data_IF_867106689093
#
_entry.id   IF_867106689093
#
_cell.length_a   1.000
_cell.length_b   1.000
_cell.length_c   1.000
_cell.angle_alpha   90.00
_cell.angle_beta   90.00
_cell.angle_gamma   90.00
#
_symmetry.space_group_name_H-M   'P 1'
#
loop_
_entity.id
_entity.type
_entity.pdbx_description
1 polymer ?
#
# COMPACT_ATOMS: atom_id res chain seq x y z
N UNK A 1 -8.39 23.59 -10.94
CA UNK A 1 -8.94 22.39 -10.35
C UNK A 1 -9.78 20.87 -10.30
N UNK A 2 -9.34 20.12 -9.87
CA UNK A 2 -10.49 19.06 -10.42
C UNK A 2 -11.50 18.52 -9.36
N UNK A 3 -11.47 19.74 -9.03
CA UNK A 3 -13.14 19.60 -8.01
C UNK A 3 -12.85 18.69 -6.87
N UNK A 4 -11.37 18.50 -6.01
CA UNK A 4 -10.99 17.38 -5.35
C UNK A 4 -10.97 18.17 -3.99
N UNK A 5 -11.20 17.72 -2.90
CA UNK A 5 -11.49 18.20 -1.16
C UNK A 5 -10.19 17.79 -0.86
N UNK A 6 -9.08 18.60 -0.13
CA UNK A 6 -8.47 17.86 0.73
C UNK A 6 -9.16 17.87 1.77
N UNK A 7 -8.43 16.48 2.74
CA UNK A 7 -8.81 16.13 3.91
C UNK A 7 -7.68 15.78 4.80
N UNK A 8 -7.31 15.87 5.77
CA UNK A 8 -6.16 16.35 6.79
C UNK A 8 -6.13 14.68 7.80
N UNK A 9 -5.79 14.65 8.22
CA UNK A 9 -5.49 13.26 9.49
C UNK A 9 -5.48 14.06 10.76
N UNK A 10 -6.48 13.57 11.69
CA UNK A 10 -6.61 14.49 12.89
C UNK A 10 -5.78 13.75 13.53
N UNK A 11 -5.03 15.09 14.49
CA UNK A 11 -4.09 14.96 15.50
C UNK A 11 -4.64 14.03 16.40
N UNK A 12 -3.92 12.67 17.05
CA UNK A 12 -4.72 11.68 18.13
C UNK A 12 -5.50 10.76 17.28
N UNK A 13 -6.04 10.44 16.25
CA UNK A 13 -6.99 9.86 15.46
C UNK A 13 -5.97 8.39 14.22
N UNK A 14 -5.01 7.97 14.80
CA UNK A 14 -4.23 7.26 14.24
C UNK A 14 -5.42 6.40 13.09
N UNK A 15 -5.95 5.76 13.14
CA UNK A 15 -7.19 5.55 12.04
C UNK A 15 -7.31 6.10 10.88
N UNK A 16 -7.13 7.62 11.09
CA UNK A 16 -7.44 8.78 10.15
C UNK A 16 -6.70 8.00 8.40
N UNK A 17 -5.20 7.64 8.79
CA UNK A 17 -4.12 7.00 8.01
C UNK A 17 -3.83 5.68 7.79
N UNK A 18 -4.61 5.25 8.80
CA UNK A 18 -4.52 3.56 8.76
C UNK A 18 -3.89 2.91 7.48
N UNK A 19 -5.42 2.92 6.43
CA UNK A 19 -4.96 2.23 5.43
C UNK A 19 -3.23 2.85 3.88
N UNK A 20 -2.85 4.29 4.40
CA UNK A 20 -2.06 4.82 4.09
C UNK A 20 -0.97 4.07 4.66
N UNK A 21 -0.95 3.86 5.98
CA UNK A 21 0.39 3.62 6.80
C UNK A 21 0.47 1.75 6.66
N UNK A 22 -0.47 0.99 5.99
CA UNK A 22 -0.87 -0.72 5.87
C UNK A 22 0.07 -0.66 4.50
N UNK A 23 -0.52 0.17 3.39
CA UNK A 23 0.25 0.30 2.34
C UNK A 23 1.84 0.37 2.33
N UNK A 24 1.51 1.36 2.79
CA UNK A 24 3.18 1.82 2.72
C UNK A 24 4.06 0.51 4.10
N UNK A 25 3.70 0.31 4.79
CA UNK A 25 4.21 -0.72 5.45
C UNK A 25 4.35 -2.08 4.62
N UNK A 26 3.54 -2.39 3.81
CA UNK A 26 3.61 -3.59 2.72
C UNK A 26 4.21 -3.37 1.77
N UNK A 27 4.14 -2.07 0.85
CA UNK A 27 5.31 -1.66 -0.40
C UNK A 27 6.74 -1.88 -0.01
N UNK A 28 7.00 -1.37 1.65
CA UNK A 28 8.23 -1.72 2.16
C UNK A 28 8.75 -2.88 2.48
N UNK A 29 7.91 -3.38 3.24
CA UNK A 29 8.19 -4.65 3.22
C UNK A 29 8.61 -6.09 2.07
N UNK A 30 7.69 -5.38 1.00
CA UNK A 30 7.69 -6.67 -0.33
C UNK A 30 8.24 -5.89 -1.53
N UNK A 31 8.19 -4.88 -1.67
CA UNK A 31 9.27 -4.78 -2.85
C UNK A 31 10.18 -3.79 -2.78
N UNK A 32 10.57 -2.82 -1.63
CA UNK A 32 11.64 -2.04 -1.70
C UNK A 32 12.43 -2.72 -0.45
N UNK A 33 12.30 -3.15 0.65
CA UNK A 33 13.27 -3.93 1.27
C UNK A 33 13.99 -5.44 0.80
N UNK A 34 12.61 -5.87 -0.48
CA UNK A 34 13.14 -7.23 -0.73
C UNK A 34 13.72 -7.43 -2.11
N UNK A 35 14.33 -5.98 -2.44
CA UNK A 35 14.51 -5.79 -3.97
C UNK A 35 15.73 -4.80 -4.10
N UNK A 36 17.13 -5.36 -4.65
CA UNK A 36 18.00 -4.07 -5.18
C UNK A 36 17.77 -3.55 -6.45
N UNK A 37 17.77 -2.22 -6.57
CA UNK A 37 17.95 -1.44 -7.42
C UNK A 37 18.84 -1.38 -8.12
N UNK A 38 18.96 -1.16 -9.34
CA UNK A 38 20.26 -0.97 -10.70
C UNK A 38 19.78 0.35 -10.74
N UNK A 39 18.91 1.14 -10.80
CA UNK A 39 18.86 2.33 -11.69
C UNK A 39 17.35 2.94 -11.12
N UNK A 40 17.08 3.86 -11.22
CA UNK A 40 15.77 4.37 -11.42
C UNK A 40 14.52 3.85 -12.39
N UNK A 41 15.15 3.21 -13.33
CA UNK A 41 14.14 2.94 -14.60
C UNK A 41 13.88 1.61 -13.79
N UNK A 42 14.80 0.33 -13.66
CA UNK A 42 14.60 -0.60 -12.70
C UNK A 42 13.75 -0.51 -11.41
N UNK A 43 13.99 0.54 -10.60
CA UNK A 43 12.64 0.80 -9.87
C UNK A 43 11.68 1.53 -10.11
N UNK A 44 11.49 2.47 -11.47
CA UNK A 44 9.99 1.88 -11.87
C UNK A 44 9.22 0.92 -11.91
N UNK A 45 10.12 -0.13 -12.60
CA UNK A 45 9.59 -0.98 -13.13
C UNK A 45 9.57 -2.23 -12.43
N UNK A 46 10.19 -2.54 -11.37
CA UNK A 46 9.93 -3.42 -9.97
C UNK A 46 8.54 -2.79 -9.02
N UNK A 47 8.75 -1.58 -8.64
CA UNK A 47 7.12 -1.14 -8.36
C UNK A 47 5.82 -1.16 -9.19
N UNK A 48 6.18 -1.14 -10.64
CA UNK A 48 4.87 -1.57 -11.23
C UNK A 48 4.67 -3.09 -11.31
N UNK A 49 5.19 -3.57 -10.99
CA UNK A 49 5.02 -5.11 -11.00
C UNK A 49 5.03 -5.46 -9.78
N UNK A 50 5.45 -5.18 -8.94
CA UNK A 50 4.37 -5.13 -7.07
C UNK A 50 3.37 -4.87 -7.17
N UNK A 51 3.12 -3.50 -7.80
CA UNK A 51 1.37 -2.62 -8.01
C UNK A 51 0.79 -3.89 -8.54
N UNK A 52 0.84 -4.67 -9.76
CA UNK A 52 0.41 -5.24 -10.67
C UNK A 52 -0.27 -6.62 -9.72
N UNK A 53 0.80 -7.04 -9.26
CA UNK A 53 0.88 -8.02 -8.12
C UNK A 53 0.03 -8.60 -7.18
N UNK A 54 -0.04 -6.84 -7.02
CA UNK A 54 -0.47 -6.85 -5.23
C UNK A 54 -1.77 -6.45 -5.50
N UNK A 55 -2.08 -5.59 -6.24
CA UNK A 55 -3.71 -5.86 -6.73
C UNK A 55 -4.40 -6.61 -7.09
N UNK A 56 -3.82 -7.61 -7.19
CA UNK A 56 -3.91 -8.98 -7.72
C UNK A 56 -4.03 -10.17 -6.33
N UNK A 57 -3.48 -9.56 -5.08
CA UNK A 57 -4.03 -10.06 -4.51
C UNK A 57 -4.58 -9.41 -3.29
N UNK A 58 -4.99 -8.38 -3.57
CA UNK A 58 -5.94 -7.56 -2.27
C UNK A 58 -7.25 -8.22 -2.84
N UNK A 59 -7.31 -8.80 -3.71
CA UNK A 59 -8.54 -9.36 -4.47
C UNK A 59 -8.84 -10.99 -3.73
N UNK A 60 -8.15 -11.77 -3.47
CA UNK A 60 -8.21 -12.38 -2.69
C UNK A 60 -7.44 -12.89 -1.35
N UNK A 61 -7.30 -11.66 -0.33
CA UNK A 61 -6.67 -11.57 0.95
C UNK A 61 -7.99 -10.41 1.91
N UNK A 62 -8.66 -9.89 1.08
CA UNK A 62 -10.24 -9.09 1.48
C UNK A 62 -10.61 -10.23 1.78
N UNK A 63 -11.33 -11.75 1.90
CA UNK A 63 -11.93 -12.46 2.53
C UNK A 63 -11.12 -13.19 3.31
N UNK A 64 -9.86 -13.27 3.80
CA UNK A 64 -8.91 -14.30 5.34
C UNK A 64 -9.26 -12.85 6.29
N UNK A 65 -9.21 -11.78 5.88
CA UNK A 65 -9.37 -10.85 7.79
C UNK A 65 -10.44 -10.97 7.85
N UNK A 66 -11.70 -11.29 7.53
CA UNK A 66 -13.53 -11.26 8.45
C UNK A 66 -13.81 -12.43 8.89
N UNK A 67 -13.01 -13.72 9.41
CA UNK A 67 -13.17 -14.45 9.70
C UNK A 67 -11.89 -14.75 10.86
N UNK A 68 -12.19 -14.12 12.06
CA UNK A 68 -11.51 -13.99 13.83
C UNK A 68 -12.28 -12.96 14.46
N UNK A 69 -13.77 -12.79 13.95
CA UNK A 69 -14.40 -11.61 14.93
C UNK A 69 -15.05 -12.94 16.26
N UNK A 70 -14.38 -12.67 17.57
CA UNK A 70 -15.01 -12.67 18.62
C UNK A 70 -16.37 -12.20 18.57
#
# INVERSE_FOLDING_TARGET
>A
MNGVEIDFSRPGKPTDNAYVEAFNGRLRAECLNASWFLSLADARERIKDWRCHSDARERIEDWSCHYNED
#
